data_IF_957006603291
#
_entry.id   IF_957006603291
#
_cell.length_a   1.000
_cell.length_b   1.000
_cell.length_c   1.000
_cell.angle_alpha   90.00
_cell.angle_beta   90.00
_cell.angle_gamma   90.00
#
_symmetry.space_group_name_H-M   'P 1'
#
loop_
_entity.id
_entity.type
_entity.pdbx_description
1 polymer ?
#
# COMPACT_ATOMS: atom_id res chain seq x y z
N UNK A 1 13.31 -29.32 -10.57
CA UNK A 1 11.93 -29.59 -10.80
C UNK A 1 12.20 -28.06 -11.56
N UNK A 2 12.08 -28.38 -12.51
CA UNK A 2 12.26 -27.03 -13.68
C UNK A 2 11.24 -25.87 -13.17
N UNK A 3 11.59 -24.45 -13.26
CA UNK A 3 10.62 -23.65 -12.40
C UNK A 3 10.46 -22.42 -13.69
N UNK A 4 10.19 -23.28 -15.23
CA UNK A 4 10.02 -22.47 -16.34
C UNK A 4 8.66 -21.44 -16.31
N UNK A 5 7.67 -21.54 -15.28
CA UNK A 5 6.12 -21.02 -15.38
C UNK A 5 6.01 -20.32 -14.21
N UNK A 6 6.94 -19.27 -13.58
CA UNK A 6 7.13 -18.48 -12.42
C UNK A 6 6.70 -16.96 -12.74
N UNK A 7 5.64 -16.51 -12.42
CA UNK A 7 5.39 -15.11 -12.58
C UNK A 7 5.88 -14.58 -10.93
N UNK A 8 6.71 -13.41 -11.50
CA UNK A 8 7.27 -12.55 -9.90
C UNK A 8 6.30 -11.04 -10.60
N UNK A 9 5.78 -10.18 -8.91
CA UNK A 9 5.34 -9.57 -9.16
C UNK A 9 5.69 -8.53 -7.39
N UNK A 10 6.64 -7.38 -7.93
CA UNK A 10 7.24 -6.67 -6.57
C UNK A 10 6.09 -5.76 -6.66
N UNK A 11 5.50 -5.13 -5.26
CA UNK A 11 4.92 -4.23 -5.26
C UNK A 11 4.74 -3.85 -3.68
N UNK A 12 4.42 -2.53 -3.64
CA UNK A 12 4.70 -1.41 -2.20
C UNK A 12 3.02 -1.77 -1.56
N UNK A 13 2.57 -2.27 -0.09
CA UNK A 13 1.79 -2.04 0.19
C UNK A 13 1.97 -0.42 1.32
N UNK A 14 0.90 0.25 1.16
CA UNK A 14 0.52 1.79 2.08
C UNK A 14 -0.63 1.61 3.17
N UNK A 15 -0.25 1.95 4.32
CA UNK A 15 -1.12 1.76 5.16
C UNK A 15 -1.14 2.80 6.06
N UNK A 16 -2.37 3.50 6.30
CA UNK A 16 -2.61 4.42 7.50
C UNK A 16 -3.40 4.45 8.33
N UNK A 17 -3.12 3.70 9.80
CA UNK A 17 -4.38 3.29 10.47
C UNK A 17 -4.80 4.24 11.63
N UNK A 18 -6.03 4.29 11.80
CA UNK A 18 -7.32 5.14 12.37
C UNK A 18 -6.00 4.95 13.96
N UNK A 19 -5.10 5.00 14.41
CA UNK A 19 -4.23 5.33 15.17
C UNK A 19 -3.45 6.70 15.06
N UNK A 20 -3.47 7.03 13.74
CA UNK A 20 -2.97 8.10 13.21
C UNK A 20 -1.01 7.94 13.33
N UNK A 21 -0.70 7.03 14.17
CA UNK A 21 1.07 6.64 14.61
C UNK A 21 1.85 7.02 13.70
N UNK A 22 1.20 6.35 12.25
CA UNK A 22 2.16 6.24 11.30
C UNK A 22 1.77 6.24 9.89
N UNK A 23 2.84 6.37 8.42
CA UNK A 23 2.34 5.51 7.06
C UNK A 23 3.05 4.05 7.67
N UNK A 24 2.32 2.89 7.25
CA UNK A 24 3.04 1.55 6.86
C UNK A 24 3.79 1.17 5.65
N UNK A 25 4.94 1.07 5.73
CA UNK A 25 5.07 0.89 3.91
C UNK A 25 5.60 -0.87 4.02
N UNK A 26 5.55 -1.33 3.11
CA UNK A 26 6.01 -2.89 2.97
C UNK A 26 6.16 -3.06 1.48
N UNK A 27 7.42 -2.82 1.07
CA UNK A 27 7.72 -3.51 -0.07
C UNK A 27 7.62 -5.01 -0.44
N UNK A 28 6.88 -6.16 -0.98
CA UNK A 28 6.98 -7.44 -1.35
C UNK A 28 7.10 -7.79 -2.39
N UNK A 29 7.80 -9.01 -2.65
CA UNK A 29 7.59 -10.09 -3.29
C UNK A 29 6.47 -11.16 -3.72
N UNK A 30 5.94 -11.50 -4.53
CA UNK A 30 4.68 -12.26 -4.91
C UNK A 30 5.49 -13.00 -6.05
N UNK A 31 5.36 -14.33 -5.51
CA UNK A 31 5.93 -15.69 -6.75
C UNK A 31 4.36 -16.78 -6.83
N UNK A 32 4.04 -16.18 -7.90
CA UNK A 32 3.11 -17.13 -8.27
C UNK A 32 3.57 -18.09 -9.16
N UNK A 33 3.34 -19.69 -9.07
CA UNK A 33 3.63 -20.93 -9.67
C UNK A 33 2.29 -21.95 -10.37
N UNK A 34 2.65 -21.27 -12.08
CA UNK A 34 1.29 -22.20 -12.56
C UNK A 34 1.80 -23.20 -13.32
N UNK A 35 0.97 -24.08 -13.31
CA UNK A 35 1.28 -25.22 -13.76
C UNK A 35 0.72 -25.65 -15.07
N UNK A 36 1.28 -25.61 -15.84
CA UNK A 36 1.33 -26.01 -17.20
C UNK A 36 0.21 -26.67 -17.97
N UNK A 37 -0.26 -27.89 -17.05
CA UNK A 37 -1.10 -28.75 -17.30
C UNK A 37 -2.99 -28.36 -17.18
N UNK A 38 -2.92 -27.55 -16.34
CA UNK A 38 -4.13 -27.19 -15.92
C UNK A 38 -4.51 -26.32 -16.51
N UNK A 39 -6.39 -25.85 -16.93
CA UNK A 39 -6.87 -25.05 -17.39
C UNK A 39 -7.55 -23.71 -16.32
N UNK A 40 -6.51 -23.15 -16.29
CA UNK A 40 -6.35 -22.21 -15.43
C UNK A 40 -7.66 -21.51 -14.74
N UNK A 41 -7.91 -21.65 -13.31
CA UNK A 41 -8.92 -21.30 -12.55
C UNK A 41 -7.59 -20.79 -11.13
N UNK A 42 -9.09 -19.66 -10.55
CA UNK A 42 -8.16 -18.91 -9.16
C UNK A 42 -7.76 -19.78 -8.33
N UNK A 43 -8.02 -20.71 -8.38
CA UNK A 43 -7.55 -21.75 -7.25
C UNK A 43 -6.82 -22.65 -7.62
N UNK A 44 -6.08 -22.71 -8.38
CA UNK A 44 -5.00 -23.34 -9.16
C UNK A 44 -3.61 -23.33 -9.00
N UNK A 45 -3.38 -21.90 -8.59
CA UNK A 45 -2.54 -21.14 -8.17
C UNK A 45 -1.96 -21.40 -7.44
N UNK A 46 -0.39 -21.50 -6.89
CA UNK A 46 0.16 -21.70 -5.64
C UNK A 46 1.22 -20.20 -5.57
N UNK A 47 0.74 -19.67 -4.91
CA UNK A 47 1.21 -18.58 -4.20
C UNK A 47 2.47 -17.91 -3.42
N UNK A 48 3.79 -18.01 -3.61
CA UNK A 48 4.64 -17.35 -2.10
C UNK A 48 4.41 -15.91 -2.39
N UNK A 49 5.12 -15.74 -1.07
CA UNK A 49 4.97 -13.77 -0.49
C UNK A 49 6.70 -13.81 0.27
N UNK A 50 7.22 -12.41 0.35
CA UNK A 50 8.26 -12.44 0.75
C UNK A 50 8.01 -10.98 0.77
N UNK A 51 8.13 -10.83 2.31
CA UNK A 51 8.56 -9.18 2.66
C UNK A 51 9.96 -8.50 2.27
N UNK A 52 10.09 -7.74 1.52
CA UNK A 52 11.90 -7.64 0.94
C UNK A 52 12.42 -6.35 2.02
N UNK A 53 11.20 -5.24 2.48
CA UNK A 53 11.33 -4.03 3.26
C UNK A 53 10.47 -3.59 3.73
N UNK A 54 10.38 -3.25 4.78
CA UNK A 54 9.11 -2.58 5.53
C UNK A 54 9.77 -1.77 6.50
N UNK A 55 9.21 -0.66 6.74
CA UNK A 55 9.06 0.61 7.68
C UNK A 55 7.81 1.51 7.89
N UNK A 56 7.74 2.02 8.84
CA UNK A 56 6.75 2.79 9.48
C UNK A 56 7.41 4.49 9.19
N UNK A 57 7.09 5.41 8.91
CA UNK A 57 6.99 6.29 9.14
C UNK A 57 5.67 7.11 9.63
N UNK A 58 6.77 8.27 11.16
CA UNK A 58 5.54 8.62 11.70
C UNK A 58 5.12 9.76 10.91
N UNK A 59 3.46 10.03 11.01
CA UNK A 59 2.71 10.58 10.98
C UNK A 59 2.88 12.45 11.28
N UNK A 60 3.50 13.23 11.02
CA UNK A 60 3.40 14.36 11.06
C UNK A 60 1.90 14.89 11.59
N UNK A 61 2.26 15.59 13.36
CA UNK A 61 1.32 16.40 13.61
C UNK A 61 0.23 16.89 13.24
N UNK A 62 0.87 17.74 12.52
CA UNK A 62 -0.29 18.82 11.51
C UNK A 62 -1.43 17.95 10.63
N UNK A 63 -1.03 16.28 10.68
CA UNK A 63 -2.12 15.49 9.89
C UNK A 63 -3.22 14.72 10.82
N UNK A 64 -2.36 14.85 12.50
CA UNK A 64 -3.25 14.34 13.46
C UNK A 64 -5.00 15.22 13.08
N UNK A 65 -5.18 16.18 13.55
CA UNK A 65 -5.67 17.19 13.64
C UNK A 65 -6.96 17.47 12.80
N UNK A 66 -6.29 17.05 11.69
CA UNK A 66 -6.77 17.09 10.13
C UNK A 66 -8.00 16.12 9.59
N UNK A 67 -7.12 14.75 10.00
CA UNK A 67 -7.85 13.73 9.85
C UNK A 67 -8.92 13.51 10.76
N UNK A 68 -8.36 13.46 12.40
CA UNK A 68 -9.53 12.99 13.46
C UNK A 68 -10.59 14.03 13.28
N UNK A 69 -10.65 15.45 12.50
CA UNK A 69 -12.30 15.70 12.85
C UNK A 69 -12.47 15.73 11.20
N UNK A 70 -12.26 14.72 10.27
CA UNK A 70 -12.27 15.44 8.94
C UNK A 70 -13.91 14.87 9.05
N UNK A 71 -14.38 13.98 9.50
CA UNK A 71 -15.66 13.31 9.12
C UNK A 71 -16.51 14.37 9.45
N UNK A 72 -16.30 15.11 10.05
CA UNK A 72 -17.70 15.97 10.70
C UNK A 72 -17.44 17.49 9.68
N UNK A 73 -16.55 17.40 8.86
CA UNK A 73 -15.72 18.89 8.05
C UNK A 73 -16.49 18.82 7.05
N UNK A 74 -16.91 20.26 6.23
CA UNK A 74 -17.99 20.50 4.85
C UNK A 74 -17.38 19.77 3.84
N UNK A 75 -18.39 19.06 2.88
CA UNK A 75 -17.36 18.22 1.83
C UNK A 75 -16.39 18.76 0.59
N UNK A 76 -16.17 20.23 0.86
CA UNK A 76 -14.92 21.07 0.10
C UNK A 76 -13.87 20.73 0.97
N UNK A 77 -13.81 20.70 2.24
CA UNK A 77 -12.76 20.55 3.49
C UNK A 77 -12.28 19.35 2.91
N UNK A 78 -13.11 18.21 2.97
CA UNK A 78 -13.15 16.74 2.69
C UNK A 78 -12.22 16.14 1.55
N UNK A 79 -12.78 16.95 0.22
CA UNK A 79 -12.09 16.63 -1.15
C UNK A 79 -10.76 17.54 -1.09
N UNK A 80 -10.82 18.43 -0.36
CA UNK A 80 -9.46 19.01 -0.71
C UNK A 80 -8.21 18.15 0.49
N UNK A 81 -8.52 17.68 1.06
CA UNK A 81 -8.11 16.75 2.20
C UNK A 81 -7.38 15.82 1.45
N UNK A 82 -8.39 14.81 0.89
CA UNK A 82 -8.43 13.83 0.14
C UNK A 82 -7.15 14.04 -0.75
N UNK A 83 -7.13 15.12 -1.64
CA UNK A 83 -6.00 15.31 -2.61
C UNK A 83 -4.59 15.50 -1.95
N UNK A 84 -5.37 16.42 -0.91
CA UNK A 84 -3.26 16.81 -0.26
C UNK A 84 -3.26 15.74 0.74
N UNK A 85 -3.91 14.74 1.08
CA UNK A 85 -3.32 13.30 1.54
C UNK A 85 -2.83 12.46 0.97
N UNK A 86 -3.19 12.04 -0.24
CA UNK A 86 -2.63 11.53 -1.62
C UNK A 86 -1.21 12.29 -1.96
N UNK A 87 -1.29 13.54 -1.91
CA UNK A 87 -0.11 14.07 -2.33
C UNK A 87 1.48 13.38 -1.28
N UNK A 88 0.91 13.80 0.17
CA UNK A 88 1.62 13.42 0.96
C UNK A 88 1.90 11.94 1.15
N UNK A 89 1.43 10.73 0.73
CA UNK A 89 1.59 9.81 0.90
C UNK A 89 2.32 9.41 -0.38
N UNK A 90 1.99 10.21 -1.37
CA UNK A 90 2.89 10.02 -2.73
C UNK A 90 4.79 10.41 -2.73
N UNK A 91 4.69 11.26 -1.90
CA UNK A 91 5.55 12.27 -1.63
C UNK A 91 6.71 11.20 -0.73
N UNK A 92 5.85 10.46 0.76
CA UNK A 92 6.56 9.15 1.30
C UNK A 92 6.82 8.41 0.79
N UNK A 93 6.14 8.00 -0.05
CA UNK A 93 6.37 6.55 -0.69
C UNK A 93 7.41 6.63 -1.46
N UNK A 94 7.48 7.75 -2.60
CA UNK A 94 9.08 8.28 -2.91
C UNK A 94 9.95 8.19 -2.22
N UNK A 95 10.18 9.04 -1.46
CA UNK A 95 11.10 8.96 -0.57
C UNK A 95 11.64 7.69 -0.14
N UNK A 96 10.71 6.76 0.46
CA UNK A 96 10.72 5.18 0.65
C UNK A 96 11.89 4.32 -0.50
N UNK A 97 10.89 5.06 -1.64
CA UNK A 97 11.29 3.85 -2.91
C UNK A 97 12.67 4.41 -3.40
N UNK A 98 13.44 5.83 -2.93
CA UNK A 98 14.86 6.13 -3.15
C UNK A 98 15.77 5.94 -2.46
N UNK A 99 15.20 5.82 -0.70
CA UNK A 99 15.86 5.60 -0.12
C UNK A 99 16.54 4.12 -0.16
N UNK A 100 15.91 3.50 0.04
CA UNK A 100 15.74 1.85 -0.54
C UNK A 100 15.77 1.39 -1.71
N UNK A 101 16.80 2.36 -2.76
CA UNK A 101 16.88 2.19 -3.98
C UNK A 101 16.16 0.70 -4.77
N UNK A 102 14.45 1.13 -4.67
CA UNK A 102 13.53 0.00 -4.79
C UNK A 102 13.30 0.23 -6.56
N UNK A 103 12.48 -0.91 -6.98
CA UNK A 103 12.08 -0.32 -8.27
C UNK A 103 10.68 -1.00 -8.22
N UNK A 104 9.42 -1.04 -7.53
CA UNK A 104 8.60 -1.76 -7.65
C UNK A 104 7.43 -1.50 -8.78
N UNK A 105 6.54 -2.61 -9.13
CA UNK A 105 5.84 -2.33 -10.14
C UNK A 105 4.40 -1.69 -10.42
N UNK A 106 3.75 -1.95 -8.89
CA UNK A 106 3.01 -1.38 -8.52
C UNK A 106 2.86 -0.92 -6.87
N UNK A 107 1.71 -0.35 -6.76
CA UNK A 107 1.40 0.56 -5.20
C UNK A 107 0.11 0.05 -5.41
N UNK A 108 -0.38 -0.54 -3.59
CA UNK A 108 -1.67 -0.78 -3.50
C UNK A 108 -1.74 0.07 -2.25
N UNK A 109 -2.56 1.05 -1.76
CA UNK A 109 -2.93 2.25 -1.22
C UNK A 109 -4.08 1.49 -0.41
N UNK A 110 -4.13 1.20 0.82
CA UNK A 110 -5.85 1.71 1.93
C UNK A 110 -5.89 2.79 1.39
N UNK A 111 -4.76 3.94 2.07
CA UNK A 111 -5.13 5.13 2.47
C UNK A 111 -5.29 5.34 4.58
N UNK A 112 -6.33 6.47 4.55
CA UNK A 112 -6.81 6.27 5.43
C UNK A 112 -8.45 6.22 5.63
N UNK A 113 -8.87 5.65 6.67
CA UNK A 113 -10.33 5.66 6.93
C UNK A 113 -10.54 6.85 7.67
N UNK A 114 -11.41 7.49 6.88
CA UNK A 114 -12.91 8.81 7.58
C UNK A 114 -13.99 8.29 8.28
N UNK A 115 -15.05 7.39 7.66
CA UNK A 115 -15.84 6.57 7.72
C UNK A 115 -15.76 5.16 7.40
N UNK A 116 -16.28 4.64 8.79
CA UNK A 116 -16.91 3.03 8.41
C UNK A 116 -18.04 2.77 8.99
N UNK A 117 -18.87 2.59 7.47
CA UNK A 117 -20.08 2.27 7.85
C UNK A 117 -20.53 1.03 6.89
N UNK A 118 -20.18 -0.41 7.33
CA UNK A 118 -19.98 -1.40 6.32
C UNK A 118 -21.72 -2.43 6.07
#
# INVERSE_FOLDING_TARGET
MNFENSSIYEGIGLMSGTSMDGIDLAYCRFAERIDPGLKLTCNDAYWSFEILKAETIPMPETWHGRLDSLGEQSAETFARTHVRFGHFLGETLRDFIHSENIKPQFVSSHGHTVFHQP
#
